data_IF_302179554263
#
_entry.id   IF_302179554263
#
_cell.length_a   1.000
_cell.length_b   1.000
_cell.length_c   1.000
_cell.angle_alpha   90.00
_cell.angle_beta   90.00
_cell.angle_gamma   90.00
#
_symmetry.space_group_name_H-M   'P 1'
#
loop_
_entity.id
_entity.type
_entity.pdbx_description
1 polymer ?
#
# COMPACT_ATOMS: atom_id res chain seq x y z
N UNK A 1 -22.04 4.15 10.48
CA UNK A 1 -21.93 3.58 8.96
C UNK A 1 -20.92 2.82 8.96
N UNK A 2 -19.64 2.90 9.11
CA UNK A 2 -18.56 1.95 9.19
C UNK A 2 -18.55 0.82 9.67
N UNK A 3 -19.57 0.18 10.80
CA UNK A 3 -20.01 -1.30 11.34
C UNK A 3 -20.45 -1.96 10.17
N UNK A 4 -21.51 -1.21 9.54
CA UNK A 4 -23.01 -1.42 8.91
C UNK A 4 -22.12 -1.57 7.31
N UNK A 5 -21.49 -0.89 6.98
CA UNK A 5 -20.93 -1.06 5.29
C UNK A 5 -19.42 -2.25 5.75
N UNK A 6 -19.12 -2.65 6.66
CA UNK A 6 -18.09 -3.39 7.03
C UNK A 6 -18.74 -5.23 7.28
N UNK A 7 -20.40 -5.00 7.44
CA UNK A 7 -21.11 -6.00 7.91
C UNK A 7 -21.90 -6.91 5.82
N UNK A 8 -21.68 -5.87 5.36
CA UNK A 8 -22.11 -5.62 3.56
C UNK A 8 -21.37 -6.08 2.66
N UNK A 9 -20.41 -6.39 3.36
CA UNK A 9 -18.38 -7.05 2.81
C UNK A 9 -18.80 -8.74 4.07
N UNK A 10 -19.48 -9.03 3.91
CA UNK A 10 -19.59 -10.40 4.96
C UNK A 10 -18.97 -11.00 6.26
N UNK A 11 -18.36 -9.63 7.12
CA UNK A 11 -18.15 -9.57 8.16
C UNK A 11 -19.37 -9.80 9.23
N UNK A 12 -19.28 -10.93 10.17
CA UNK A 12 -19.98 -11.00 11.28
C UNK A 12 -20.28 -9.76 12.45
N UNK A 13 -21.09 -9.14 12.92
CA UNK A 13 -21.06 -8.09 13.87
C UNK A 13 -20.05 -7.89 14.91
N UNK A 14 -19.25 -8.68 15.41
CA UNK A 14 -18.11 -8.95 16.22
C UNK A 14 -17.03 -8.51 15.59
N UNK A 15 -16.47 -9.04 14.30
CA UNK A 15 -15.66 -8.82 13.35
C UNK A 15 -15.75 -7.35 12.90
N UNK A 16 -16.89 -7.27 12.38
CA UNK A 16 -17.36 -5.67 11.81
C UNK A 16 -16.56 -4.56 13.46
N UNK A 17 -17.00 -5.03 14.59
CA UNK A 17 -16.72 -4.46 15.36
C UNK A 17 -15.24 -4.09 15.77
N UNK A 18 -14.79 -5.97 16.08
CA UNK A 18 -12.90 -5.42 15.70
C UNK A 18 -12.47 -4.66 14.95
N UNK A 19 -13.33 -4.48 14.01
CA UNK A 19 -12.56 -3.69 12.53
C UNK A 19 -12.49 -2.32 12.65
N UNK A 20 -13.65 -2.01 13.02
CA UNK A 20 -14.00 -0.53 13.54
C UNK A 20 -12.77 -0.18 14.57
N UNK A 21 -13.05 -1.23 15.45
CA UNK A 21 -11.84 -0.37 16.53
C UNK A 21 -10.62 -0.56 16.09
N UNK A 22 -9.88 -0.94 15.14
CA UNK A 22 -8.95 -1.13 14.34
C UNK A 22 -8.43 0.48 13.32
N UNK A 23 -9.79 1.01 13.33
CA UNK A 23 -9.24 2.19 12.08
C UNK A 23 -9.92 3.35 12.92
N UNK A 24 -10.28 3.09 14.59
CA UNK A 24 -10.82 4.02 15.29
C UNK A 24 -9.61 5.63 15.58
N UNK A 25 -8.61 5.16 15.50
CA UNK A 25 -7.79 6.00 15.66
C UNK A 25 -7.02 6.29 13.99
N UNK A 26 -6.97 6.14 13.07
CA UNK A 26 -6.92 6.35 11.67
C UNK A 26 -7.05 7.91 11.72
N UNK A 27 -6.04 8.91 11.28
CA UNK A 27 -6.74 9.83 11.17
C UNK A 27 -7.05 10.59 9.54
N UNK A 28 -7.94 11.96 10.29
CA UNK A 28 -8.51 12.15 9.28
C UNK A 28 -7.47 12.72 7.83
N UNK A 29 -7.55 12.65 7.05
CA UNK A 29 -6.90 12.94 5.78
C UNK A 29 -7.18 14.74 5.31
N UNK A 30 -6.08 15.41 5.64
CA UNK A 30 -5.93 16.74 5.35
C UNK A 30 -7.12 17.32 4.48
N UNK A 31 -7.82 18.15 4.77
CA UNK A 31 -8.80 18.91 3.97
C UNK A 31 -10.16 18.18 3.99
N UNK A 32 -10.59 17.20 4.73
CA UNK A 32 -11.33 16.41 4.77
C UNK A 32 -12.37 16.16 5.54
N UNK A 33 -13.69 16.52 5.63
CA UNK A 33 -15.22 16.74 6.51
C UNK A 33 -14.60 15.74 7.57
N UNK A 34 -15.06 15.93 8.98
CA UNK A 34 -14.91 14.79 9.76
C UNK A 34 -15.95 14.08 9.89
N UNK A 35 -17.45 14.59 9.13
CA UNK A 35 -18.70 13.56 8.90
C UNK A 35 -18.29 12.53 8.20
N UNK A 36 -17.19 12.82 6.77
CA UNK A 36 -16.12 11.86 6.34
C UNK A 36 -15.95 10.51 6.90
N UNK A 37 -15.26 10.63 7.44
CA UNK A 37 -14.19 9.73 8.61
C UNK A 37 -14.33 8.64 8.38
N UNK A 38 -15.37 8.09 8.69
CA UNK A 38 -15.81 6.82 8.30
C UNK A 38 -15.77 5.81 7.04
N UNK A 39 -16.11 7.02 6.20
CA UNK A 39 -15.69 6.70 4.98
C UNK A 39 -14.35 6.17 4.55
N UNK A 40 -13.09 7.54 4.53
CA UNK A 40 -12.34 7.15 4.48
C UNK A 40 -11.34 5.79 5.66
N UNK A 41 -12.15 5.58 6.66
CA UNK A 41 -11.60 4.98 7.53
C UNK A 41 -11.90 3.03 6.54
N UNK A 42 -13.25 3.30 6.28
CA UNK A 42 -13.78 1.76 5.60
C UNK A 42 -13.22 1.68 3.94
N UNK A 43 -12.40 2.88 3.38
CA UNK A 43 -11.44 2.71 1.94
C UNK A 43 -10.65 2.31 2.21
N UNK A 44 -9.81 2.93 3.75
CA UNK A 44 -8.32 1.91 4.10
C UNK A 44 -8.59 0.73 4.92
N UNK A 45 -9.77 0.23 5.42
CA UNK A 45 -10.16 -1.22 5.39
C UNK A 45 -10.12 -1.68 4.31
N UNK A 46 -10.62 -1.29 3.23
CA UNK A 46 -10.58 -2.16 1.98
C UNK A 46 -9.18 -2.33 1.25
N UNK A 47 -8.41 -1.15 0.99
CA UNK A 47 -6.86 -0.95 0.43
C UNK A 47 -6.11 -1.95 1.31
N UNK A 48 -6.54 -2.48 2.70
CA UNK A 48 -5.54 -3.26 3.55
C UNK A 48 -5.70 -4.45 3.19
N UNK A 49 -7.38 -5.21 2.79
CA UNK A 49 -7.50 -5.82 2.93
C UNK A 49 -7.45 -6.49 1.31
N UNK A 50 -7.08 -5.61 0.44
CA UNK A 50 -6.96 -6.35 -0.77
C UNK A 50 -5.35 -5.83 -1.27
N UNK A 51 -4.68 -5.14 -0.90
CA UNK A 51 -3.19 -5.14 -1.29
C UNK A 51 -2.20 -5.42 -0.01
N UNK A 52 -2.49 -4.56 1.08
CA UNK A 52 -1.33 -4.75 2.11
C UNK A 52 -1.43 -5.60 3.20
N UNK A 53 -1.93 -5.95 3.09
CA UNK A 53 -2.19 -7.30 4.13
C UNK A 53 -2.01 -8.75 3.52
N UNK A 54 -2.94 -9.00 2.00
CA UNK A 54 -2.22 -10.33 1.04
C UNK A 54 -0.30 -9.98 0.83
N UNK A 55 -0.07 -8.76 0.57
CA UNK A 55 1.12 -8.61 0.46
C UNK A 55 2.23 -8.79 1.86
N UNK A 56 1.71 -8.68 2.71
CA UNK A 56 2.00 -8.60 4.29
C UNK A 56 2.07 -10.54 4.35
N UNK A 57 1.35 -11.55 4.00
CA UNK A 57 0.90 -12.63 4.14
C UNK A 57 1.99 -13.26 3.49
N UNK A 58 2.24 -12.87 1.85
CA UNK A 58 3.43 -12.89 0.80
C UNK A 58 4.44 -13.01 1.04
N UNK A 59 4.97 -11.75 1.67
CA UNK A 59 6.40 -11.80 2.48
C UNK A 59 6.55 -12.61 3.80
N UNK A 60 5.65 -13.03 4.41
CA UNK A 60 5.98 -13.81 5.69
C UNK A 60 6.11 -15.48 5.07
N UNK A 61 5.41 -15.63 3.90
CA UNK A 61 5.19 -17.12 3.44
C UNK A 61 7.02 -17.68 2.83
N UNK A 62 7.53 -16.39 2.27
CA UNK A 62 8.94 -16.07 1.75
C UNK A 62 10.15 -16.45 3.28
N UNK A 63 9.74 -15.78 4.67
CA UNK A 63 10.36 -15.59 5.39
C UNK A 63 10.21 -17.25 6.36
N UNK A 64 9.00 -18.38 6.10
CA UNK A 64 9.07 -19.62 6.44
C UNK A 64 9.64 -20.26 5.32
N UNK A 65 9.73 -19.98 4.22
CA UNK A 65 10.63 -20.49 3.06
C UNK A 65 12.13 -20.24 3.28
N UNK A 66 12.63 -19.58 4.40
CA UNK A 66 14.06 -19.49 5.05
C UNK A 66 14.74 -18.27 3.53
N UNK A 67 13.19 -17.72 2.43
CA UNK A 67 14.10 -16.65 1.95
C UNK A 67 14.14 -15.27 2.38
N UNK A 68 15.03 -14.70 1.29
CA UNK A 68 14.95 -13.35 2.06
C UNK A 68 13.73 -12.38 1.19
N UNK A 69 13.05 -11.63 1.88
CA UNK A 69 11.85 -10.89 1.71
C UNK A 69 11.86 -9.33 2.24
N UNK A 70 11.78 -8.50 1.49
CA UNK A 70 11.28 -6.78 1.67
C UNK A 70 10.16 -6.37 1.17
N UNK A 71 9.35 -5.72 2.28
CA UNK A 71 8.28 -5.09 2.16
C UNK A 71 8.20 -3.78 2.21
N UNK A 72 7.38 -2.92 1.61
CA UNK A 72 7.05 -1.66 1.24
C UNK A 72 5.62 -1.09 1.53
N UNK A 73 5.33 -0.27 1.45
CA UNK A 73 4.41 0.86 1.38
C UNK A 73 4.73 2.43 1.05
N UNK A 74 4.25 2.40 0.00
CA UNK A 74 3.92 3.81 -0.81
C UNK A 74 3.08 4.66 0.00
N UNK A 75 3.18 5.58 0.28
CA UNK A 75 2.15 6.82 0.69
C UNK A 75 2.58 8.30 0.31
N UNK A 76 3.81 8.18 -0.69
CA UNK A 76 3.79 9.62 -1.25
C UNK A 76 3.07 9.78 -2.15
N UNK A 77 2.61 11.58 -2.13
CA UNK A 77 1.92 12.15 -3.14
C UNK A 77 3.13 12.89 -4.13
N UNK A 78 2.92 12.01 -5.55
CA UNK A 78 4.01 13.03 -6.24
C UNK A 78 3.53 14.58 -6.30
N UNK A 79 4.38 15.30 -6.70
CA UNK A 79 4.24 16.37 -7.56
C UNK A 79 3.44 16.86 -9.05
N UNK A 80 3.00 17.53 -9.05
CA UNK A 80 1.89 17.41 -10.56
C UNK A 80 0.99 16.68 -10.69
N UNK A 81 1.00 16.47 -11.72
CA UNK A 81 -0.82 15.63 -12.09
C UNK A 81 -0.78 14.33 -12.06
N UNK A 82 0.16 13.47 -11.28
CA UNK A 82 0.29 12.87 -11.32
C UNK A 82 -0.59 12.30 -9.27
N UNK A 83 -0.10 13.32 -8.53
CA UNK A 83 -0.49 13.39 -7.67
C UNK A 83 -1.95 14.52 -7.48
N UNK A 84 -2.08 15.24 -8.42
CA UNK A 84 -3.68 16.06 -8.11
C UNK A 84 -4.71 14.81 -8.80
N UNK A 85 -4.52 13.94 -9.40
CA UNK A 85 -5.59 12.72 -8.96
C UNK A 85 -5.55 12.24 -7.83
N UNK A 86 -6.81 12.03 -7.63
CA UNK A 86 -7.41 11.83 -6.45
C UNK A 86 -7.22 12.78 -5.01
N UNK A 87 -7.49 13.90 -5.34
CA UNK A 87 -7.73 15.15 -4.73
C UNK A 87 -6.25 14.86 -3.47
N UNK A 88 -5.33 15.00 -4.14
CA UNK A 88 -3.48 15.49 -3.59
C UNK A 88 -3.56 13.84 -2.96
N UNK A 89 -3.58 12.78 -2.89
CA UNK A 89 -3.23 11.57 -2.32
C UNK A 89 -2.54 10.56 -3.17
N UNK A 90 -2.08 9.69 -2.78
CA UNK A 90 -1.54 8.19 -3.01
C UNK A 90 -2.78 7.74 -3.44
N UNK A 91 -2.41 7.07 -4.48
CA UNK A 91 -3.66 6.32 -5.30
C UNK A 91 -2.76 4.42 -5.61
N UNK A 92 -3.62 3.91 -6.50
CA UNK A 92 -2.67 2.99 -6.63
C UNK A 92 -2.18 3.01 -8.06
N UNK A 93 -0.70 2.58 -8.34
CA UNK A 93 0.31 2.69 -9.17
C UNK A 93 0.90 4.01 -9.32
N UNK A 94 0.77 5.15 -8.58
CA UNK A 94 1.40 6.29 -8.35
C UNK A 94 2.95 6.32 -8.46
N UNK A 95 3.17 5.03 -7.79
CA UNK A 95 4.79 4.95 -7.15
C UNK A 95 5.41 4.48 -9.03
N UNK A 96 4.77 4.27 -9.95
CA UNK A 96 5.58 3.39 -10.71
C UNK A 96 6.57 4.37 -11.44
N UNK A 97 6.50 5.68 -12.14
CA UNK A 97 7.52 6.45 -12.70
C UNK A 97 8.28 6.98 -11.96
N UNK A 98 8.32 6.78 -10.32
CA UNK A 98 9.63 6.81 -9.60
C UNK A 98 10.38 5.57 -9.80
N UNK A 99 9.85 4.43 -9.57
CA UNK A 99 10.29 3.16 -10.16
C UNK A 99 11.06 3.13 -11.60
N UNK A 100 10.56 3.59 -12.45
CA UNK A 100 11.03 3.82 -13.85
C UNK A 100 11.80 5.11 -13.95
N UNK A 101 11.92 5.56 -13.43
CA UNK A 101 12.86 6.87 -13.38
C UNK A 101 12.58 7.84 -14.80
N UNK A 102 11.10 8.01 -14.90
CA UNK A 102 10.54 9.01 -15.69
C UNK A 102 10.63 10.42 -16.03
N UNK A 103 12.23 10.81 -16.81
CA UNK A 103 12.35 12.22 -16.49
C UNK A 103 12.48 13.27 -17.88
N UNK A 104 11.43 12.36 -19.03
CA UNK A 104 10.61 13.08 -19.82
C UNK A 104 10.00 11.85 -20.49
N UNK A 105 9.09 12.69 -21.36
CA UNK A 105 7.58 12.56 -22.33
C UNK A 105 7.66 12.97 -23.12
N UNK A 106 7.58 12.17 -24.32
CA UNK A 106 7.17 13.13 -25.93
C UNK A 106 6.02 13.63 -26.10
N UNK A 107 5.68 14.45 -27.04
CA UNK A 107 4.44 15.36 -27.36
C UNK A 107 3.32 14.54 -27.75
N UNK A 108 3.41 13.14 -28.08
CA UNK A 108 2.35 12.34 -27.93
C UNK A 108 2.04 11.25 -26.79
N UNK A 109 3.10 11.16 -25.97
CA UNK A 109 2.86 10.68 -24.82
C UNK A 109 1.91 11.43 -23.57
N UNK A 110 2.73 12.52 -23.61
CA UNK A 110 1.39 13.73 -22.78
C UNK A 110 0.53 14.11 -23.38
N UNK A 111 0.08 14.10 -24.42
CA UNK A 111 -1.35 13.80 -24.93
C UNK A 111 -2.11 12.86 -24.53
N UNK A 112 -1.87 11.78 -24.24
CA UNK A 112 -2.45 10.45 -24.03
C UNK A 112 -2.91 10.23 -22.36
N UNK A 113 -1.64 10.94 -21.91
CA UNK A 113 -2.04 10.92 -20.12
C UNK A 113 -2.09 12.27 -19.35
N UNK A 114 -2.13 13.38 -20.16
CA UNK A 114 -1.70 14.49 -19.76
C UNK A 114 -0.54 14.96 -18.95
N UNK A 115 0.33 13.92 -19.02
CA UNK A 115 1.88 14.06 -18.40
C UNK A 115 1.67 13.28 -16.75
N UNK A 116 0.85 12.26 -16.82
CA UNK A 116 0.66 11.51 -15.57
C UNK A 116 1.59 10.59 -15.14
N UNK A 117 2.76 10.55 -15.93
CA UNK A 117 4.15 9.62 -15.85
C UNK A 117 5.22 10.44 -15.59
N UNK A 118 5.20 11.78 -16.16
CA UNK A 118 6.80 12.63 -15.61
C UNK A 118 6.81 12.57 -14.29
N UNK A 119 7.47 12.40 -13.74
CA UNK A 119 7.95 13.50 -12.65
C UNK A 119 8.57 14.48 -12.35
N UNK A 120 7.98 15.68 -11.08
CA UNK A 120 8.41 16.52 -10.70
C UNK A 120 10.21 16.67 -11.43
N UNK A 121 10.89 18.09 -11.93
CA UNK A 121 12.34 17.70 -11.50
C UNK A 121 12.72 18.21 -10.06
N UNK A 122 11.82 18.70 -9.18
CA UNK A 122 12.31 18.89 -7.73
C UNK A 122 12.54 17.06 -7.20
N UNK A 123 11.71 16.33 -7.49
CA UNK A 123 11.38 14.75 -6.98
C UNK A 123 12.57 13.89 -7.35
N UNK A 124 13.57 14.46 -8.90
CA UNK A 124 14.31 13.56 -9.12
C UNK A 124 15.79 12.35 -8.53
N UNK A 125 15.95 13.33 -7.49
CA UNK A 125 16.62 12.72 -6.22
C UNK A 125 16.06 11.76 -5.14
N UNK A 126 14.60 11.94 -5.71
CA UNK A 126 13.74 11.03 -4.61
C UNK A 126 13.79 9.73 -5.63
N UNK A 127 13.03 9.63 -6.58
CA UNK A 127 13.45 8.91 -7.28
C UNK A 127 14.74 8.09 -7.62
N UNK A 128 15.98 8.61 -8.04
CA UNK A 128 17.27 8.24 -7.92
C UNK A 128 17.39 6.95 -6.60
N UNK A 129 16.99 7.62 -5.64
CA UNK A 129 17.09 6.90 -4.65
C UNK A 129 16.35 5.20 -4.58
N UNK A 130 15.03 5.02 -5.04
CA UNK A 130 14.37 4.52 -5.40
C UNK A 130 14.72 3.22 -6.16
N UNK A 131 15.18 3.58 -7.32
CA UNK A 131 16.04 3.01 -8.67
C UNK A 131 16.90 2.39 -7.78
N UNK A 132 18.18 3.25 -7.18
CA UNK A 132 19.08 2.52 -6.62
C UNK A 132 18.48 1.11 -5.81
N UNK A 133 18.01 1.43 -4.79
CA UNK A 133 17.21 0.53 -3.96
C UNK A 133 16.91 -1.00 -4.82
N UNK A 134 15.87 -0.58 -6.22
CA UNK A 134 15.15 -1.68 -6.57
C UNK A 134 16.74 -2.74 -7.65
N UNK A 135 17.63 -1.73 -8.10
CA UNK A 135 18.82 -2.21 -9.01
C UNK A 135 20.13 -2.91 -7.75
N UNK A 136 19.97 -2.35 -6.59
CA UNK A 136 20.92 -3.20 -5.41
C UNK A 136 19.63 -4.43 -5.72
N UNK A 137 18.41 -4.60 -5.81
CA UNK A 137 17.89 -5.48 -4.77
C UNK A 137 17.90 -6.78 -6.34
N UNK A 138 18.10 -6.31 -7.64
CA UNK A 138 18.18 -7.15 -8.74
C UNK A 138 19.70 -7.48 -8.76
N UNK A 139 20.28 -6.72 -8.16
CA UNK A 139 22.15 -7.33 -8.52
C UNK A 139 22.42 -8.34 -7.41
N UNK A 140 21.84 -7.91 -6.17
CA UNK A 140 22.40 -8.75 -4.68
C UNK A 140 21.67 -9.56 -4.19
N UNK A 141 20.17 -9.41 -4.69
CA UNK A 141 19.01 -9.78 -3.62
C UNK A 141 18.78 -8.92 -2.40
N UNK A 142 19.57 -8.21 -2.35
CA UNK A 142 19.52 -7.03 -1.21
C UNK A 142 19.28 -5.93 -1.43
N UNK A 143 18.24 -4.75 -1.33
CA UNK A 143 18.08 -3.17 -1.28
C UNK A 143 19.00 -2.45 -0.85
N UNK A 144 20.16 -3.00 0.52
CA UNK A 144 20.78 -1.97 0.59
C UNK A 144 22.86 -1.96 0.37
N UNK A 145 22.46 -3.29 -0.45
CA UNK A 145 24.37 -3.86 -0.57
C UNK A 145 25.02 -2.81 -1.43
N UNK A 146 24.75 -1.49 -1.44
CA UNK A 146 25.73 -0.40 -2.20
C UNK A 146 25.79 0.77 -1.16
N UNK A 147 25.46 1.06 -0.24
CA UNK A 147 25.67 1.91 0.70
C UNK A 147 25.50 3.48 0.29
N UNK A 148 25.49 3.94 -1.16
CA UNK A 148 25.22 5.33 -1.50
C UNK A 148 23.87 5.61 -1.84
N UNK A 149 22.91 4.51 -1.30
CA UNK A 149 21.22 4.28 -1.55
C UNK A 149 20.72 4.15 -0.22
N UNK A 150 21.15 3.90 0.93
CA UNK A 150 20.54 2.89 2.16
C UNK A 150 19.38 3.68 2.37
N UNK A 151 18.11 3.08 2.05
CA UNK A 151 16.90 3.68 2.12
C UNK A 151 16.15 3.18 3.46
N UNK A 152 17.31 2.55 4.18
CA UNK A 152 17.03 1.44 5.34
C UNK A 152 16.21 0.36 5.18
N UNK A 153 15.87 -0.43 4.30
CA UNK A 153 14.80 -1.41 3.82
C UNK A 153 15.12 -2.65 4.91
N UNK A 154 14.79 -2.99 5.89
CA UNK A 154 15.37 -3.67 6.88
C UNK A 154 14.01 -4.85 5.92
N UNK A 155 14.87 -6.64 5.98
CA UNK A 155 14.68 -7.72 5.47
C UNK A 155 13.24 -7.50 6.66
N UNK A 156 12.31 -8.43 5.86
CA UNK A 156 10.93 -9.19 6.53
C UNK A 156 11.33 -10.28 6.74
N UNK A 157 11.71 -10.42 8.48
CA UNK A 157 11.98 -11.48 9.15
C UNK A 157 11.29 -11.31 10.87
N UNK A 158 11.73 -12.57 11.46
CA UNK A 158 11.15 -12.72 13.00
C UNK A 158 11.94 -11.65 14.13
N UNK A 159 13.21 -11.24 13.43
CA UNK A 159 13.78 -10.44 14.48
C UNK A 159 13.54 -8.91 13.72
N UNK A 160 12.34 -8.37 13.04
CA UNK A 160 12.52 -6.90 12.41
C UNK A 160 10.68 -7.15 12.44
N UNK A 161 9.88 -8.34 13.17
CA UNK A 161 8.93 -8.69 13.52
C UNK A 161 7.84 -7.91 12.16
N UNK A 162 8.03 -8.53 11.33
CA UNK A 162 7.38 -8.42 10.08
C UNK A 162 7.56 -6.44 9.13
N UNK A 163 9.09 -6.11 9.25
CA UNK A 163 9.20 -4.72 9.12
C UNK A 163 8.54 -4.30 7.23
N UNK A 164 8.00 -3.11 7.73
CA UNK A 164 7.95 -2.32 6.44
C UNK A 164 8.78 -1.03 5.96
N UNK A 165 8.89 -0.77 4.89
CA UNK A 165 9.43 0.33 4.39
C UNK A 165 8.54 1.09 4.03
N UNK A 166 8.03 2.59 4.64
CA UNK A 166 7.12 3.27 4.17
C UNK A 166 7.97 4.43 3.55
N UNK A 167 7.17 4.80 2.29
CA UNK A 167 7.92 5.58 1.33
C UNK A 167 7.15 6.87 1.61
N UNK A 168 7.00 8.11 2.03
CA UNK A 168 6.74 9.04 1.59
C UNK A 168 6.29 9.72 3.11
N UNK A 169 6.14 9.06 4.25
CA UNK A 169 5.48 8.41 5.61
C UNK A 169 5.12 9.88 6.33
N UNK A 170 4.49 10.83 5.58
CA UNK A 170 3.60 12.15 5.91
C UNK A 170 2.75 12.96 5.16
N UNK A 171 1.71 13.56 5.12
CA UNK A 171 1.08 14.34 4.01
C UNK A 171 2.04 15.88 4.37
N UNK A 172 2.25 16.24 2.66
CA UNK A 172 3.44 17.09 2.77
C UNK A 172 4.80 17.39 3.14
N UNK A 173 5.00 15.91 3.72
CA UNK A 173 6.72 15.57 3.59
C UNK A 173 7.54 15.07 2.42
N UNK A 174 8.55 15.80 2.22
CA UNK A 174 9.74 15.28 1.01
C UNK A 174 9.58 14.19 1.31
N UNK A 175 9.83 13.91 -0.13
CA UNK A 175 10.23 11.94 -0.43
C UNK A 175 10.72 11.31 0.74
N UNK A 176 10.46 10.67 2.04
CA UNK A 176 11.12 10.01 3.10
C UNK A 176 10.89 8.50 3.06
N UNK A 177 11.83 7.91 3.67
CA UNK A 177 12.06 6.41 3.39
C UNK A 177 12.13 5.54 4.92
N UNK A 178 10.80 5.45 6.13
CA UNK A 178 11.11 5.15 7.05
C UNK A 178 10.41 3.24 7.45
N UNK A 179 11.73 2.87 7.52
CA UNK A 179 11.58 1.36 8.28
C UNK A 179 10.57 1.22 9.33
N UNK A 180 9.74 0.19 9.34
CA UNK A 180 8.76 0.37 10.78
C UNK A 180 8.52 -1.16 10.95
N UNK A 181 8.33 -1.35 12.39
CA UNK A 181 8.68 -2.64 12.91
C UNK A 181 6.84 -3.01 12.77
N UNK A 182 6.43 -4.02 12.94
CA UNK A 182 5.19 -4.36 13.49
C UNK A 182 3.91 -3.91 12.17
N UNK A 183 4.34 -3.10 11.32
CA UNK A 183 3.34 -2.27 10.43
C UNK A 183 2.34 -3.15 9.64
N UNK A 184 1.25 -2.52 10.39
CA UNK A 184 -0.49 -2.98 10.22
C UNK A 184 -0.53 -4.20 10.16
N UNK A 185 0.44 -4.75 11.61
CA UNK A 185 0.04 -6.29 12.29
C UNK A 185 -1.24 -6.29 12.97
N UNK A 186 -1.91 -5.61 13.84
CA UNK A 186 -2.89 -5.94 14.10
C UNK A 186 -4.38 -5.87 13.11
N UNK A 187 -3.86 -5.26 12.28
CA UNK A 187 -5.25 -4.82 11.51
C UNK A 187 -5.20 -6.15 10.36
N UNK A 188 -4.22 -6.83 10.07
CA UNK A 188 -3.57 -7.38 8.69
C UNK A 188 -3.69 -9.31 9.55
N UNK A 189 -3.50 -9.36 10.72
CA UNK A 189 -3.68 -10.59 11.77
C UNK A 189 -5.21 -10.30 12.37
N UNK A 190 -6.31 -9.54 12.04
CA UNK A 190 -7.43 -9.66 11.96
C UNK A 190 -7.93 -10.02 10.17
N UNK A 191 -7.52 -9.72 9.28
CA UNK A 191 -8.01 -10.45 8.17
C UNK A 191 -7.27 -11.30 7.70
N UNK A 192 -6.48 -11.68 8.29
CA UNK A 192 -5.52 -13.06 8.25
C UNK A 192 -6.29 -13.97 8.80
N UNK A 193 -7.08 -13.60 10.20
CA UNK A 193 -7.81 -15.11 10.85
C UNK A 193 -9.38 -15.33 10.09
N UNK A 194 -9.84 -13.93 9.73
CA UNK A 194 -11.27 -13.97 8.83
C UNK A 194 -10.70 -14.72 7.82
N UNK A 195 -9.38 -14.61 7.04
CA UNK A 195 -9.44 -15.27 5.30
C UNK A 195 -9.02 -16.57 5.80
N UNK A 196 -8.72 -17.08 7.03
CA UNK A 196 -8.23 -18.43 7.07
C UNK A 196 -9.59 -19.09 7.47
N UNK A 197 -10.33 -18.52 8.41
CA UNK A 197 -12.15 -19.35 8.66
C UNK A 197 -12.60 -19.01 7.42
N UNK A 198 -12.55 -18.13 6.81
CA UNK A 198 -13.26 -18.56 5.57
C UNK A 198 -12.96 -19.76 4.19
N UNK A 199 -11.53 -19.94 4.41
CA UNK A 199 -11.08 -20.36 3.49
C UNK A 199 -10.68 -22.02 3.96
N UNK A 200 -10.70 -22.28 5.29
CA UNK A 200 -11.42 -23.66 6.01
C UNK A 200 -12.51 -24.53 5.79
N UNK A 201 -13.29 -22.66 5.91
CA UNK A 201 -14.54 -23.77 5.08
C UNK A 201 -14.67 -24.32 4.04
N UNK A 202 -14.18 -23.78 3.11
CA UNK A 202 -14.42 -24.17 1.37
C UNK A 202 -13.29 -25.55 1.23
N UNK A 203 -13.59 -27.09 2.05
CA UNK A 203 -13.12 -27.87 1.26
C UNK A 203 -13.80 -28.31 0.17
N UNK A 204 -13.40 -27.53 -0.98
CA UNK A 204 -13.30 -27.81 -2.42
C UNK A 204 -12.48 -27.28 -3.17
N UNK A 205 -12.16 -27.83 -4.65
CA UNK A 205 -11.30 -26.94 -5.55
C UNK A 205 -11.86 -25.41 -5.44
N UNK A 206 -10.38 -24.85 -5.42
CA UNK A 206 -10.15 -22.71 -4.72
C UNK A 206 -11.29 -23.00 -6.13
N UNK A 207 -12.57 -22.19 -5.67
CA UNK A 207 -13.16 -21.56 -6.67
C UNK A 207 -12.67 -19.95 -6.51
N UNK A 208 -12.49 -19.48 -7.94
CA UNK A 208 -11.75 -17.92 -7.33
C UNK A 208 -12.74 -17.11 -6.97
N UNK A 209 -12.85 -16.70 -5.46
CA UNK A 209 -13.96 -15.77 -5.09
C UNK A 209 -13.40 -14.67 -5.80
N UNK A 210 -14.41 -13.95 -6.66
CA UNK A 210 -14.37 -12.90 -7.44
C UNK A 210 -14.15 -11.71 -6.41
N UNK A 211 -12.92 -10.74 -6.80
CA UNK A 211 -12.45 -10.35 -6.51
C UNK A 211 -13.17 -9.46 -5.09
N UNK A 212 -13.29 -9.59 -3.37
CA UNK A 212 -13.50 -8.79 -2.82
C UNK A 212 -14.09 -7.36 -2.92
N UNK A 213 -13.75 -6.84 -3.68
CA UNK A 213 -13.56 -5.48 -4.30
C UNK A 213 -13.75 -4.93 -5.28
N UNK A 214 -14.52 -5.26 -6.10
CA UNK A 214 -15.30 -4.80 -7.14
C UNK A 214 -16.39 -4.21 -6.93
N UNK A 215 -17.29 -3.07 -6.10
CA UNK A 215 -18.52 -3.07 -6.00
C UNK A 215 -18.67 -2.03 -7.21
N UNK A 216 -20.01 -2.64 -7.53
CA UNK A 216 -20.73 -2.38 -8.89
C UNK A 216 -20.88 -0.45 -8.72
N UNK A 217 -20.26 0.20 -8.00
CA UNK A 217 -20.17 1.64 -7.81
C UNK A 217 -19.20 2.36 -8.77
N UNK A 218 -18.24 0.86 -9.52
CA UNK A 218 -17.05 1.39 -10.41
C UNK A 218 -18.10 1.15 -11.49
N UNK A 219 -18.96 1.34 -12.02
CA UNK A 219 -19.95 0.64 -13.20
C UNK A 219 -20.64 2.33 -13.40
N UNK A 220 -20.41 3.01 -12.83
CA UNK A 220 -21.39 4.40 -12.69
C UNK A 220 -21.05 6.09 -13.11
N UNK A 221 -19.81 6.10 -13.12
CA UNK A 221 -18.85 6.78 -13.10
C UNK A 221 -17.99 6.75 -14.97
#
# INVERSE_FOLDING_TARGET
DFVKVARDYGFTEAEADALAGQYATDPLRPGRDPDQLWCDRIHHAGADAWSNCPARRLADWYRVKQQPAWWYKWSYVPNGPNGAQGGHLAHHSVEQPFIFHVLAETDEERKEDKGMYFIDPTEVHFSERIVRAWAAMAASGNPNARDASSVGWLPFNSSTHGSALLIGGGAGSPGTFNATNNFLQAKCDLFDAVFSERMRGQRGPLRVVKPWMTTESERRD
#
